data_IF_266685351904
#
_entry.id   IF_266685351904
#
_cell.length_a   1.000
_cell.length_b   1.000
_cell.length_c   1.000
_cell.angle_alpha   90.00
_cell.angle_beta   90.00
_cell.angle_gamma   90.00
#
_symmetry.space_group_name_H-M   'P 1'
#
loop_
_entity.id
_entity.type
_entity.pdbx_description
1 polymer ?
#
# COMPACT_ATOMS: atom_id res chain seq x y z
N UNK A 1 -4.03 -16.84 9.54
CA UNK A 1 -4.96 -15.61 10.03
C UNK A 1 -4.27 -14.53 10.52
N UNK A 2 -4.01 -13.62 10.17
CA UNK A 2 -3.15 -12.41 10.93
C UNK A 2 -4.55 -11.17 11.11
N UNK A 3 -4.18 -11.29 12.39
CA UNK A 3 -5.16 -9.80 13.34
C UNK A 3 -4.19 -8.54 13.51
N UNK A 4 -4.67 -7.08 12.97
CA UNK A 4 -4.41 -6.18 14.04
C UNK A 4 -5.17 -5.54 15.04
N UNK A 5 -5.00 -5.18 16.20
CA UNK A 5 -6.15 -4.26 16.49
C UNK A 5 -5.72 -3.01 16.48
N UNK A 6 -6.57 -1.73 16.18
CA UNK A 6 -6.69 -0.38 16.25
C UNK A 6 -7.83 0.02 17.09
N UNK A 7 -7.43 1.16 17.60
CA UNK A 7 -8.67 2.16 18.50
C UNK A 7 -10.02 1.05 18.76
N UNK A 8 -10.02 -0.06 19.58
CA UNK A 8 -10.50 -0.92 19.48
C UNK A 8 -11.35 -1.59 18.49
N UNK A 9 -10.86 -1.37 17.41
CA UNK A 9 -10.99 -2.36 16.09
C UNK A 9 -10.57 -3.12 15.95
N UNK A 10 -10.69 -4.26 14.87
CA UNK A 10 -9.60 -5.79 14.32
C UNK A 10 -10.06 -5.69 13.00
N UNK A 11 -8.87 -5.49 12.41
CA UNK A 11 -8.56 -5.85 10.93
C UNK A 11 -8.43 -7.25 10.89
N UNK A 12 -8.59 -7.57 9.74
CA UNK A 12 -8.27 -9.22 10.05
C UNK A 12 -7.97 -9.46 7.95
N UNK A 13 -7.43 -10.85 7.80
CA UNK A 13 -6.87 -11.26 7.33
C UNK A 13 -6.85 -12.79 7.09
N UNK A 14 -7.37 -13.16 5.99
CA UNK A 14 -6.88 -14.52 5.81
C UNK A 14 -6.92 -15.05 4.32
N UNK A 15 -6.02 -15.23 3.94
CA UNK A 15 -6.57 -15.21 1.77
C UNK A 15 -7.78 -16.74 1.91
N UNK A 16 -7.95 -17.65 3.11
CA UNK A 16 -9.32 -18.38 2.74
C UNK A 16 -10.25 -17.82 2.28
N UNK A 17 -10.51 -16.08 2.95
CA UNK A 17 -11.80 -15.77 3.52
C UNK A 17 -11.71 -14.56 2.73
N UNK A 18 -10.53 -14.53 1.25
CA UNK A 18 -10.96 -13.31 0.29
C UNK A 18 -11.75 -13.55 -0.68
N UNK A 19 -12.60 -12.49 -1.01
CA UNK A 19 -13.06 -12.89 -2.27
C UNK A 19 -12.38 -12.54 -3.37
N UNK A 20 -12.94 -12.57 -4.52
CA UNK A 20 -12.27 -12.49 -6.04
C UNK A 20 -11.60 -11.07 -6.15
N UNK A 21 -12.78 -10.53 -6.18
CA UNK A 21 -12.28 -8.56 -6.02
C UNK A 21 -11.18 -8.12 -5.74
N UNK A 22 -11.24 -8.70 -3.97
CA UNK A 22 -10.27 -8.28 -3.02
C UNK A 22 -8.98 -8.64 -3.43
N UNK A 23 -8.88 -10.01 -4.30
CA UNK A 23 -7.45 -10.66 -4.83
C UNK A 23 -7.20 -10.18 -6.30
N UNK A 24 -8.11 -9.93 -6.69
CA UNK A 24 -7.88 -9.25 -7.90
C UNK A 24 -6.95 -7.93 -8.08
N UNK A 25 -7.78 -7.23 -7.09
CA UNK A 25 -7.52 -5.60 -6.91
C UNK A 25 -5.96 -5.64 -6.51
N UNK A 26 -6.14 -6.88 -5.17
CA UNK A 26 -4.32 -6.58 -4.48
C UNK A 26 -3.17 -7.26 -5.44
N UNK A 27 -3.85 -8.09 -6.46
CA UNK A 27 -3.06 -9.11 -7.61
C UNK A 27 -2.40 -7.80 -8.72
N UNK A 28 -3.10 -6.97 -8.95
CA UNK A 28 -3.08 -5.71 -9.83
C UNK A 28 -2.18 -4.70 -9.70
N UNK A 29 -2.03 -4.48 -8.42
CA UNK A 29 -1.05 -3.48 -7.54
C UNK A 29 0.04 -4.38 -7.91
N UNK A 30 0.25 -5.38 -6.96
CA UNK A 30 1.39 -6.30 -7.27
C UNK A 30 2.08 -6.25 -8.41
N UNK A 31 1.19 -6.60 -9.48
CA UNK A 31 1.88 -6.75 -10.97
C UNK A 31 2.25 -5.31 -11.55
N UNK A 32 1.54 -4.68 -11.45
CA UNK A 32 2.04 -3.32 -11.80
C UNK A 32 3.10 -2.50 -11.08
N UNK A 33 3.33 -3.32 -10.10
CA UNK A 33 5.14 -2.80 -9.37
C UNK A 33 5.98 -3.67 -10.01
N UNK A 34 5.96 -4.95 -9.79
CA UNK A 34 6.61 -5.66 -10.72
C UNK A 34 6.99 -5.07 -12.57
N UNK A 35 6.02 -4.55 -12.71
CA UNK A 35 6.05 -4.08 -14.19
C UNK A 35 7.05 -2.81 -14.18
N UNK A 36 7.22 -2.16 -13.22
CA UNK A 36 7.63 -0.58 -12.80
C UNK A 36 9.28 -1.03 -12.27
N UNK A 37 9.48 -2.65 -11.56
CA UNK A 37 10.78 -2.93 -11.14
C UNK A 37 11.30 -2.88 -12.54
N UNK A 38 11.01 -3.94 -13.37
CA UNK A 38 11.41 -4.80 -15.26
C UNK A 38 11.87 -3.61 -15.81
N UNK A 39 11.00 -2.65 -15.93
CA UNK A 39 11.37 -1.29 -16.81
C UNK A 39 12.15 0.16 -16.52
N UNK A 40 12.59 0.85 -17.40
CA UNK A 40 12.98 2.13 -17.03
C UNK A 40 12.49 3.04 -15.85
N UNK A 41 13.05 3.92 -15.21
CA UNK A 41 12.80 4.56 -13.86
C UNK A 41 11.31 4.99 -14.20
N UNK A 42 10.12 4.84 -13.65
CA UNK A 42 8.34 5.61 -13.29
C UNK A 42 9.02 6.79 -13.58
N UNK A 43 8.26 7.70 -14.44
CA UNK A 43 8.05 8.90 -14.06
C UNK A 43 7.54 9.46 -12.26
N UNK A 44 7.76 10.35 -12.08
CA UNK A 44 6.99 10.71 -11.21
C UNK A 44 5.13 10.35 -11.06
N UNK A 45 4.71 10.65 -12.16
CA UNK A 45 3.14 10.20 -12.38
C UNK A 45 2.86 8.70 -11.68
N UNK A 46 3.85 7.53 -12.75
CA UNK A 46 3.64 6.43 -12.71
C UNK A 46 4.13 5.86 -11.22
N UNK A 47 5.07 6.43 -10.65
CA UNK A 47 5.52 6.04 -9.21
C UNK A 47 4.52 6.73 -8.55
N UNK A 48 3.47 7.56 -8.47
CA UNK A 48 2.28 8.04 -7.70
C UNK A 48 1.72 6.83 -8.03
N UNK A 49 0.86 6.47 -8.75
CA UNK A 49 0.32 5.77 -9.14
C UNK A 49 0.14 4.17 -8.57
N UNK A 50 1.51 3.63 -8.83
CA UNK A 50 1.81 2.70 -8.19
C UNK A 50 1.70 2.62 -6.64
N UNK A 51 1.59 4.02 -6.25
CA UNK A 51 1.78 4.62 -4.72
C UNK A 51 3.06 4.21 -4.27
N UNK A 52 4.19 4.48 -4.82
CA UNK A 52 5.72 4.52 -4.68
C UNK A 52 5.90 3.21 -3.35
N UNK A 53 6.18 3.79 -2.24
CA UNK A 53 6.76 3.54 -1.12
C UNK A 53 5.71 2.89 -0.55
N UNK A 54 4.51 3.32 -0.80
CA UNK A 54 3.22 2.65 -0.05
C UNK A 54 2.43 1.73 -0.46
N UNK A 55 3.11 0.94 -1.56
CA UNK A 55 2.78 0.59 -3.03
C UNK A 55 1.62 -1.14 -1.60
N UNK A 56 2.90 -1.51 -0.51
CA UNK A 56 2.76 -2.68 0.23
C UNK A 56 0.82 -2.28 1.21
N UNK A 57 1.04 -0.43 1.74
CA UNK A 57 -0.46 -0.64 2.34
C UNK A 57 -0.95 -0.23 0.94
N UNK A 58 -1.51 -0.12 -0.07
CA UNK A 58 -2.40 -0.43 -1.18
C UNK A 58 -2.39 -1.66 -1.42
N UNK A 59 -1.85 -2.57 -1.02
CA UNK A 59 -1.99 -4.20 -0.98
C UNK A 59 -2.83 -4.18 -0.01
N UNK A 60 -2.93 -3.76 1.37
CA UNK A 60 -3.48 -4.23 2.35
C UNK A 60 -4.51 -3.65 2.70
N UNK A 61 -5.19 -2.53 2.53
CA UNK A 61 -6.68 -2.04 2.06
C UNK A 61 -7.02 -3.10 1.43
N UNK A 62 -6.49 -3.96 0.25
CA UNK A 62 -7.82 -4.62 -0.22
C UNK A 62 -7.64 -6.25 0.07
N UNK A 63 -6.59 -6.43 1.39
CA UNK A 63 -6.54 -7.64 2.06
C UNK A 63 -7.22 -8.10 3.33
N UNK A 64 -7.30 -6.65 4.25
CA UNK A 64 -8.08 -6.19 5.29
C UNK A 64 -9.06 -6.41 5.28
N UNK A 65 -9.96 -6.82 6.37
CA UNK A 65 -11.63 -6.40 6.35
C UNK A 65 -11.60 -6.20 8.09
N UNK A 66 -12.91 -5.24 8.88
CA UNK A 66 -12.78 -4.81 9.72
C UNK A 66 -13.76 -6.97 10.17
N UNK A 67 -13.73 -7.04 11.94
CA UNK A 67 -13.95 -7.81 11.87
C UNK A 67 -15.43 -8.34 12.12
N UNK A 68 -16.35 -9.23 11.83
CA UNK A 68 -17.74 -8.92 11.36
C UNK A 68 -18.46 -8.50 10.21
N UNK A 69 -17.34 -7.71 9.76
CA UNK A 69 -17.77 -7.07 8.60
C UNK A 69 -16.86 -7.99 6.84
N UNK A 70 -18.08 -7.45 5.93
CA UNK A 70 -18.13 -8.16 4.78
C UNK A 70 -17.26 -7.15 4.01
N UNK A 71 -16.37 -7.75 2.70
CA UNK A 71 -15.45 -6.66 2.08
C UNK A 71 -16.48 -5.53 1.36
N UNK A 72 -15.95 -4.99 1.23
CA UNK A 72 -16.80 -3.49 0.77
C UNK A 72 -15.48 -2.89 -0.12
N UNK A 73 -15.94 -2.35 -1.29
CA UNK A 73 -14.31 -1.59 -2.06
C UNK A 73 -14.81 -0.18 -1.67
N UNK A 74 -15.75 0.01 -1.61
CA UNK A 74 -15.54 2.09 -1.53
C UNK A 74 -14.74 2.09 0.14
N UNK A 75 -15.58 1.13 1.50
CA UNK A 75 -14.51 1.20 2.83
C UNK A 75 -12.91 0.76 2.73
N UNK A 76 -13.36 -0.09 1.90
CA UNK A 76 -11.26 -0.25 1.35
C UNK A 76 -10.83 0.55 0.92
N UNK A 77 -11.30 1.51 0.18
CA UNK A 77 -10.35 2.67 -0.43
C UNK A 77 -10.06 3.88 -0.23
N UNK A 78 -11.24 4.16 0.91
CA UNK A 78 -11.38 5.48 1.74
C UNK A 78 -10.83 4.82 3.42
N UNK A 79 -11.85 4.61 4.41
CA UNK A 79 -11.49 4.29 5.51
C UNK A 79 -10.03 3.15 6.15
N UNK A 80 -10.82 2.28 5.17
CA UNK A 80 -9.61 1.39 5.71
C UNK A 80 -8.04 1.41 5.01
N UNK A 81 -7.79 2.01 3.93
CA UNK A 81 -6.40 2.94 3.68
C UNK A 81 -6.12 3.71 4.64
N UNK A 82 -6.80 4.97 5.09
CA UNK A 82 -6.40 5.92 6.07
C UNK A 82 -6.21 5.15 7.06
N UNK A 83 -7.03 3.87 7.92
CA UNK A 83 -6.84 3.15 9.04
C UNK A 83 -5.04 2.63 8.84
N UNK A 84 -5.33 1.87 7.81
CA UNK A 84 -3.58 1.22 7.46
C UNK A 84 -2.44 2.26 7.60
N UNK A 85 -2.63 3.09 7.06
CA UNK A 85 -1.67 4.69 7.25
C UNK A 85 -1.77 4.93 8.83
N UNK A 86 -2.61 5.23 9.37
CA UNK A 86 -2.13 5.57 10.83
C UNK A 86 -1.88 4.06 11.93
N UNK A 87 -1.86 3.47 11.31
CA UNK A 87 -1.00 2.13 12.31
C UNK A 87 0.60 2.38 12.94
N UNK A 88 0.22 1.86 14.20
CA UNK A 88 1.50 1.88 14.51
C UNK A 88 2.59 1.46 13.72
N UNK A 89 4.45 1.23 14.50
CA UNK A 89 4.77 0.65 13.63
C UNK A 89 5.11 -0.75 13.87
N UNK A 90 4.87 -1.14 15.19
CA UNK A 90 4.39 -2.68 15.69
C UNK A 90 3.49 -3.14 14.36
N UNK A 91 2.32 -2.74 14.07
CA UNK A 91 1.86 -3.49 12.76
C UNK A 91 2.73 -4.27 11.56
N UNK A 92 3.46 -2.90 10.91
CA UNK A 92 4.05 -3.41 9.81
C UNK A 92 4.74 -4.36 9.40
N UNK A 93 4.91 -5.29 10.64
CA UNK A 93 5.37 -7.25 10.13
C UNK A 93 3.87 -7.87 9.84
N UNK A 94 3.10 -7.17 10.23
CA UNK A 94 1.55 -8.68 10.25
C UNK A 94 1.32 -7.87 8.96
N UNK A 95 1.45 -6.67 8.50
CA UNK A 95 0.76 -5.29 7.50
C UNK A 95 1.93 -6.81 6.48
N UNK A 96 3.32 -6.84 6.04
CA UNK A 96 3.79 -7.65 5.38
C UNK A 96 3.90 -8.67 5.63
N UNK A 97 3.77 -9.25 6.36
CA UNK A 97 3.17 -11.06 6.64
C UNK A 97 2.15 -11.45 5.94
N UNK A 98 1.13 -10.17 5.70
CA UNK A 98 -0.16 -10.61 5.32
C UNK A 98 -0.34 -10.47 3.76
N UNK A 99 0.77 -9.66 3.16
CA UNK A 99 0.98 -9.57 1.64
C UNK A 99 2.40 -10.57 1.10
N UNK A 100 2.93 -10.80 1.84
CA UNK A 100 3.66 -12.40 1.91
C UNK A 100 2.99 -13.69 1.40
N UNK A 101 1.84 -13.64 2.56
CA UNK A 101 1.05 -14.85 2.49
C UNK A 101 -0.30 -14.79 1.31
N UNK A 102 -0.47 -13.55 1.14
CA UNK A 102 -1.26 -13.45 -0.09
C UNK A 102 -0.66 -14.18 -1.39
N UNK A 103 0.83 -13.13 -1.78
CA UNK A 103 1.33 -13.87 -3.15
C UNK A 103 1.91 -15.41 -2.97
N UNK A 104 2.00 -15.95 -2.10
CA UNK A 104 2.66 -16.89 -1.62
C UNK A 104 1.12 -18.41 -2.22
N UNK A 105 0.03 -17.63 -1.52
CA UNK A 105 -0.75 -18.60 -1.70
C UNK A 105 -2.01 -18.13 -2.97
N UNK A 106 -1.19 -17.15 -3.79
CA UNK A 106 -1.74 -17.02 -5.30
C UNK A 106 -1.06 -17.44 -6.19
N UNK A 107 0.00 -18.21 -5.61
CA UNK A 107 1.25 -19.24 -7.12
C UNK A 107 2.08 -17.73 -7.34
N UNK A 108 2.38 -16.43 -7.03
CA UNK A 108 2.88 -15.81 -7.08
C UNK A 108 4.11 -15.76 -6.48
N UNK A 109 4.82 -16.48 -6.05
CA UNK A 109 6.22 -16.52 -5.13
C UNK A 109 7.46 -16.76 -5.54
N UNK A 110 7.83 -16.77 -6.80
CA UNK A 110 9.33 -16.18 -7.46
C UNK A 110 8.49 -14.78 -7.71
N UNK A 111 7.69 -14.52 -8.01
CA UNK A 111 7.59 -12.83 -7.92
C UNK A 111 7.76 -12.34 -6.44
N UNK A 112 7.51 -12.40 -5.37
CA UNK A 112 7.72 -12.36 -4.04
C UNK A 112 9.03 -12.16 -4.09
N UNK A 113 9.73 -12.93 -4.14
CA UNK A 113 11.87 -12.43 -4.07
C UNK A 113 12.08 -11.24 -4.60
N UNK A 114 11.64 -10.71 -5.77
CA UNK A 114 11.74 -9.50 -6.53
C UNK A 114 11.22 -8.08 -5.89
N UNK A 115 9.91 -8.17 -5.52
CA UNK A 115 9.09 -6.91 -5.17
C UNK A 115 9.64 -6.87 -3.70
N UNK A 116 10.52 -7.94 -2.90
CA UNK A 116 10.58 -7.75 -1.40
C UNK A 116 12.31 -7.09 -1.54
N UNK A 117 13.28 -7.61 -2.68
CA UNK A 117 14.27 -7.49 -2.74
C UNK A 117 14.85 -6.21 -3.05
N UNK A 118 13.77 -5.20 -3.77
CA UNK A 118 13.97 -3.74 -3.99
C UNK A 118 13.24 -2.86 -3.68
N UNK A 119 12.67 -3.05 -2.33
CA UNK A 119 12.22 -2.10 -1.21
C UNK A 119 13.43 -1.50 -0.35
N UNK A 120 14.64 -1.58 -0.69
CA UNK A 120 15.75 -0.75 0.38
C UNK A 120 16.21 -0.13 -1.12
N UNK A 121 16.03 0.07 -1.87
CA UNK A 121 16.68 1.56 -2.73
C UNK A 121 16.48 2.75 -2.62
N UNK A 122 17.34 3.20 -2.19
CA UNK A 122 17.96 4.68 -1.86
C UNK A 122 16.88 5.71 -2.43
N UNK A 123 16.64 5.45 -3.84
CA UNK A 123 16.34 6.16 -5.04
C UNK A 123 14.32 6.21 -4.44
N UNK A 124 13.84 5.08 -3.95
CA UNK A 124 12.60 5.42 -3.72
C UNK A 124 12.24 6.64 -2.20
N UNK A 125 13.35 5.86 -1.55
CA UNK A 125 13.06 7.17 -0.03
C UNK A 125 13.68 8.33 -1.01
N UNK A 126 14.15 8.79 -2.06
CA UNK A 126 14.51 10.10 -2.43
C UNK A 126 13.28 10.70 -3.30
N UNK A 127 12.74 9.83 -3.75
CA UNK A 127 11.25 10.19 -4.67
C UNK A 127 10.06 10.33 -3.73
N UNK A 128 9.77 10.12 -2.76
CA UNK A 128 9.18 10.05 -1.84
C UNK A 128 9.18 11.25 -1.10
N UNK A 129 10.77 11.89 -0.63
CA UNK A 129 11.09 13.20 0.05
C UNK A 129 11.14 14.00 -1.23
N UNK A 130 11.22 14.07 -2.25
CA UNK A 130 11.03 15.09 -3.43
C UNK A 130 9.61 14.71 -3.85
N UNK A 131 8.32 14.25 -3.81
CA UNK A 131 6.87 14.56 -3.34
C UNK A 131 6.74 15.20 -2.14
N UNK A 132 7.17 15.00 -0.64
CA UNK A 132 7.14 15.34 0.03
C UNK A 132 7.17 17.05 0.06
N UNK A 133 8.38 17.40 -0.88
CA UNK A 133 8.63 18.51 -0.86
C UNK A 133 8.24 19.60 -1.79
N UNK A 134 7.17 18.71 -2.71
CA UNK A 134 6.51 19.23 -4.08
C UNK A 134 5.32 19.95 -3.11
N UNK A 135 4.34 18.67 -2.45
CA UNK A 135 3.27 19.17 -1.95
C UNK A 135 3.35 20.18 -0.87
N UNK A 136 4.77 19.99 -0.11
CA UNK A 136 4.73 21.63 0.56
C UNK A 136 4.77 22.70 0.15
N UNK A 137 5.09 23.19 -1.38
CA UNK A 137 5.49 24.15 -1.83
C UNK A 137 3.91 24.21 -2.57
N UNK A 138 3.20 23.65 -2.59
CA UNK A 138 1.53 24.06 -3.21
C UNK A 138 0.94 24.27 -1.42
N UNK A 139 1.27 24.36 -0.39
CA UNK A 139 1.04 24.75 0.77
C UNK A 139 1.42 26.04 1.21
N UNK A 140 1.57 26.87 0.58
CA UNK A 140 1.83 28.41 0.62
C UNK A 140 0.96 28.99 0.49
N UNK A 141 -0.35 29.56 0.87
CA UNK A 141 -1.12 30.83 0.59
C UNK A 141 -0.22 32.29 1.02
N UNK A 142 -0.22 32.99 -0.82
CA UNK A 142 0.58 33.59 -1.42
C UNK A 142 -0.23 34.89 -0.17
N UNK A 143 0.60 35.15 0.98
CA UNK A 143 0.34 36.40 1.14
C UNK A 143 0.89 37.55 0.60
N UNK A 144 0.41 38.21 -0.28
CA UNK A 144 0.33 39.64 -0.65
C UNK A 144 1.24 40.32 -0.05
N UNK A 145 2.16 40.77 -1.37
CA UNK A 145 2.66 42.52 -1.59
C UNK A 145 1.93 42.75 -2.30
N UNK A 146 0.70 43.21 -1.67
CA UNK A 146 0.04 44.77 -2.16
C UNK A 146 0.37 45.85 -1.47
N UNK A 147 1.36 46.80 -1.51
CA UNK A 147 1.27 48.26 -0.87
C UNK A 147 2.12 49.09 -2.03
#
# INVERSE_FOLDING_TARGET
MIEIEFEGKKLQYSFKNLCVEQSELAKEIGLYRELQLESEPPTLDEWVRSGGAEWKMKICRYLFILEGKKYDRGFAETELYQTIRYLNAEATPKLEEAVKDFFINSGSEQKLSQLFRTGRNRNEMLEYLKLMMMMNKQGLPNKSTSE
#
